data_IF_930361137090
#
_entry.id   IF_930361137090
#
_cell.length_a   1.000
_cell.length_b   1.000
_cell.length_c   1.000
_cell.angle_alpha   90.00
_cell.angle_beta   90.00
_cell.angle_gamma   90.00
#
_symmetry.space_group_name_H-M   'P 1'
#
loop_
_entity.id
_entity.type
_entity.pdbx_description
1 polymer ?
#
# COMPACT_ATOMS: atom_id res chain seq x y z
N UNK A 1 46.85 57.47 -28.02
CA UNK A 1 45.61 56.85 -26.84
C UNK A 1 44.72 56.52 -27.38
N UNK A 2 44.64 55.11 -27.30
CA UNK A 2 43.26 54.46 -27.74
C UNK A 2 42.70 53.84 -26.35
N UNK A 3 41.16 54.99 -26.38
CA UNK A 3 40.55 54.16 -25.15
C UNK A 3 39.43 52.92 -25.56
N UNK A 4 39.67 51.81 -24.97
CA UNK A 4 39.03 50.56 -24.98
C UNK A 4 37.85 50.73 -24.23
N UNK A 5 36.48 50.29 -25.04
CA UNK A 5 35.48 50.00 -24.17
C UNK A 5 34.69 49.06 -23.81
N UNK A 6 34.54 48.89 -22.56
CA UNK A 6 34.31 47.26 -22.03
C UNK A 6 33.11 47.57 -21.79
N UNK A 7 32.19 47.00 -22.66
CA UNK A 7 31.22 46.54 -22.93
C UNK A 7 30.24 45.40 -21.86
N UNK A 8 29.91 45.76 -20.89
CA UNK A 8 29.79 44.77 -19.51
C UNK A 8 28.18 44.38 -20.36
N UNK A 9 28.32 43.38 -21.01
CA UNK A 9 27.00 42.50 -21.35
C UNK A 9 26.16 42.21 -19.73
N UNK A 10 25.28 42.93 -19.30
CA UNK A 10 24.49 42.26 -18.29
C UNK A 10 23.19 41.07 -18.86
N UNK A 11 23.79 40.67 -18.60
CA UNK A 11 22.43 38.56 -18.93
C UNK A 11 21.95 38.83 -18.28
N UNK A 12 20.51 39.84 -18.09
CA UNK A 12 19.15 39.21 -17.75
C UNK A 12 18.95 37.91 -18.25
N UNK A 13 19.11 37.23 -17.23
CA UNK A 13 18.19 36.15 -17.02
C UNK A 13 16.49 36.37 -16.38
N UNK A 14 15.72 35.81 -17.45
CA UNK A 14 14.83 36.09 -17.91
C UNK A 14 13.96 35.04 -17.19
N UNK A 15 14.39 34.82 -15.59
CA UNK A 15 13.96 33.65 -14.94
C UNK A 15 12.39 33.96 -15.52
N UNK A 16 11.15 32.81 -15.89
CA UNK A 16 10.39 33.19 -16.30
C UNK A 16 9.37 32.79 -14.70
N UNK A 17 8.75 33.84 -14.63
CA UNK A 17 8.50 34.68 -12.91
C UNK A 17 7.23 33.26 -12.77
N UNK A 18 7.32 32.27 -12.46
CA UNK A 18 6.48 31.40 -12.46
C UNK A 18 5.22 32.41 -11.17
N UNK A 19 4.23 32.55 -11.57
CA UNK A 19 3.10 32.87 -10.91
C UNK A 19 2.71 31.73 -9.37
N UNK A 20 3.08 32.79 -8.22
CA UNK A 20 3.24 32.06 -7.28
C UNK A 20 1.94 31.21 -6.76
N UNK A 21 2.00 29.52 -6.63
CA UNK A 21 0.91 28.94 -7.03
C UNK A 21 -0.03 28.81 -5.11
N UNK A 22 -1.52 29.00 -5.22
CA UNK A 22 -1.98 29.03 -3.99
C UNK A 22 -1.66 27.70 -3.27
N UNK A 23 -0.94 26.45 -3.59
CA UNK A 23 -0.87 25.91 -2.72
C UNK A 23 0.15 24.75 -3.48
N UNK A 24 1.16 24.16 -2.47
CA UNK A 24 2.60 23.12 -3.09
C UNK A 24 1.98 21.96 -2.47
N UNK A 25 1.80 20.90 -3.11
CA UNK A 25 1.41 19.26 -2.92
C UNK A 25 2.74 18.90 -2.85
N UNK A 26 3.26 18.01 -1.58
CA UNK A 26 4.32 17.39 -1.42
C UNK A 26 3.72 15.55 -1.76
N UNK A 27 4.34 15.10 -2.74
CA UNK A 27 3.94 13.78 -3.10
C UNK A 27 3.19 14.00 -4.14
N UNK A 28 3.14 12.29 -5.00
CA UNK A 28 2.36 12.38 -6.62
C UNK A 28 1.58 11.07 -6.32
N UNK A 29 1.39 10.58 -4.99
CA UNK A 29 0.93 9.21 -4.60
C UNK A 29 -0.73 9.57 -4.86
N UNK A 30 -1.53 8.69 -4.64
CA UNK A 30 -3.22 8.87 -4.61
C UNK A 30 -3.78 10.40 -4.02
N UNK A 31 -3.08 10.38 -2.62
CA UNK A 31 -3.49 11.21 -2.09
C UNK A 31 -3.03 12.75 -2.52
N UNK A 32 -1.85 12.78 -2.45
CA UNK A 32 -1.70 14.14 -3.50
C UNK A 32 -2.12 14.34 -4.95
N UNK A 33 -2.34 13.47 -5.54
CA UNK A 33 -3.07 13.76 -6.93
C UNK A 33 -4.74 14.57 -6.62
N UNK A 34 -5.47 13.37 -6.17
CA UNK A 34 -6.26 13.81 -4.98
C UNK A 34 -6.85 15.21 -4.92
N UNK A 35 -5.61 15.51 -4.32
CA UNK A 35 -5.76 16.93 -3.48
C UNK A 35 -5.81 17.89 -4.11
N UNK A 36 -4.61 17.49 -5.17
CA UNK A 36 -4.16 18.53 -6.58
C UNK A 36 -5.11 18.72 -7.64
N UNK A 37 -5.88 17.74 -8.11
CA UNK A 37 -6.86 17.70 -8.36
C UNK A 37 -8.20 18.79 -8.42
N UNK A 38 -8.22 18.22 -7.16
CA UNK A 38 -9.57 18.54 -6.04
C UNK A 38 -9.11 20.04 -6.15
N UNK A 39 -8.10 20.82 -5.61
CA UNK A 39 -7.81 22.02 -5.68
C UNK A 39 -7.95 22.69 -7.15
N UNK A 40 -7.18 22.49 -8.34
CA UNK A 40 -7.51 23.00 -9.35
C UNK A 40 -8.97 23.01 -9.72
N UNK A 41 -9.94 22.14 -9.72
CA UNK A 41 -10.81 21.78 -10.02
C UNK A 41 -12.32 23.32 -8.99
N UNK A 42 -11.31 23.44 -7.80
CA UNK A 42 -11.68 24.81 -7.15
C UNK A 42 -10.98 26.02 -7.68
N UNK A 43 -10.82 26.09 -8.87
CA UNK A 43 -9.96 27.24 -9.44
C UNK A 43 -8.57 27.58 -8.55
N UNK A 44 -7.82 26.71 -8.08
CA UNK A 44 -6.89 27.30 -7.34
C UNK A 44 -5.61 26.82 -8.04
N UNK A 45 -4.58 27.56 -7.86
CA UNK A 45 -3.42 27.26 -8.55
C UNK A 45 -2.68 26.06 -8.35
N UNK A 46 -1.71 25.39 -8.34
CA UNK A 46 -0.92 24.23 -7.18
C UNK A 46 -0.15 24.07 -8.62
N UNK A 47 1.25 23.43 -7.52
CA UNK A 47 2.24 23.26 -7.75
C UNK A 47 2.31 21.34 -7.52
N UNK A 48 2.66 20.25 -7.76
CA UNK A 48 2.94 19.17 -7.37
C UNK A 48 4.60 18.42 -7.11
N UNK A 49 4.90 18.40 -5.68
CA UNK A 49 6.38 18.26 -6.06
C UNK A 49 6.40 16.35 -5.77
N UNK A 50 7.10 15.51 -6.68
CA UNK A 50 7.47 14.12 -6.42
C UNK A 50 9.26 13.86 -6.46
N UNK A 51 9.37 13.32 -5.41
CA UNK A 51 10.85 13.18 -5.71
C UNK A 51 11.75 12.29 -6.73
N UNK A 52 10.49 10.69 -6.66
CA UNK A 52 10.71 9.82 -7.32
C UNK A 52 10.93 10.19 -8.90
N UNK A 53 11.30 9.26 -9.70
CA UNK A 53 10.76 9.91 -11.27
C UNK A 53 9.45 9.36 -11.90
N UNK A 54 9.05 8.48 -10.75
CA UNK A 54 7.56 8.09 -11.34
C UNK A 54 6.78 8.37 -10.03
N UNK A 55 5.65 9.11 -10.40
CA UNK A 55 4.14 9.51 -10.12
C UNK A 55 3.71 7.55 -9.02
N UNK A 56 2.47 7.92 -8.38
CA UNK A 56 1.96 7.03 -7.55
C UNK A 56 2.11 6.61 -6.18
N UNK A 57 3.41 6.32 -6.14
CA UNK A 57 4.07 6.54 -4.83
C UNK A 57 3.76 5.06 -4.15
N UNK A 58 3.22 4.87 -2.87
CA UNK A 58 2.66 3.43 -2.24
C UNK A 58 1.24 3.28 -2.92
N UNK A 59 0.63 4.09 -3.56
CA UNK A 59 -0.56 3.80 -4.26
C UNK A 59 -0.54 2.86 -5.54
N UNK A 60 0.24 3.15 -6.23
CA UNK A 60 0.23 2.13 -7.43
C UNK A 60 0.48 0.51 -6.96
N UNK A 61 0.96 0.24 -6.07
CA UNK A 61 1.54 -1.28 -5.80
C UNK A 61 0.03 -1.77 -4.21
N UNK A 62 -0.94 -0.98 -4.90
CA UNK A 62 -1.94 -1.49 -3.51
C UNK A 62 -2.60 -2.16 -4.64
N UNK A 63 -3.34 -4.07 -3.94
CA UNK A 63 -3.34 -5.20 -4.77
C UNK A 63 -4.97 -4.92 -4.37
N UNK A 64 -5.44 -4.73 -2.78
CA UNK A 64 -6.66 -5.01 -2.27
C UNK A 64 -8.02 -4.30 -3.10
N UNK A 65 -8.28 -3.11 -2.74
CA UNK A 65 -9.10 -2.49 -3.18
C UNK A 65 -9.61 -1.22 -2.48
N UNK A 66 -10.42 -0.26 -2.65
CA UNK A 66 -10.65 0.47 -1.69
C UNK A 66 -11.76 0.15 -0.84
N UNK A 67 -12.26 0.27 0.08
CA UNK A 67 -13.44 -0.06 1.67
C UNK A 67 -14.24 1.37 1.40
N UNK A 68 -15.36 0.74 0.94
CA UNK A 68 -16.35 1.37 1.42
C UNK A 68 -17.64 0.84 1.05
N UNK A 69 -18.80 1.35 2.41
CA UNK A 69 -20.07 0.75 2.26
C UNK A 69 -20.96 1.72 1.87
N UNK A 70 -22.47 1.06 1.55
CA UNK A 70 -23.86 2.00 0.89
C UNK A 70 -23.32 2.43 -0.37
N UNK A 71 -22.22 1.84 -1.16
CA UNK A 71 -22.37 2.12 -2.61
C UNK A 71 -23.51 1.81 -3.58
N UNK A 72 -23.32 2.41 -4.65
CA UNK A 72 -24.37 1.47 -5.65
C UNK A 72 -23.58 0.22 -6.06
N UNK A 73 -22.58 -0.04 -5.98
CA UNK A 73 -22.31 -1.55 -6.86
C UNK A 73 -22.45 -2.09 -5.63
N UNK A 74 -22.64 -2.19 -4.21
CA UNK A 74 -22.66 -3.32 -3.13
C UNK A 74 -24.60 -3.25 -3.10
N UNK A 75 -25.15 -2.37 -3.64
CA UNK A 75 -26.53 -2.37 -3.58
C UNK A 75 -27.13 -3.09 -4.89
N UNK A 76 -26.59 -2.89 -5.74
CA UNK A 76 -26.47 -4.05 -6.89
C UNK A 76 -25.89 -5.35 -6.75
N UNK A 77 -24.99 -5.45 -6.11
CA UNK A 77 -24.58 -7.02 -5.75
C UNK A 77 -25.80 -7.43 -4.21
N UNK A 78 -26.29 -7.04 -4.30
CA UNK A 78 -27.02 -7.33 -2.80
C UNK A 78 -26.61 -6.98 -1.24
N UNK A 79 -25.45 -6.69 -1.04
CA UNK A 79 -24.65 -6.97 0.11
C UNK A 79 -25.53 -5.77 0.78
N UNK A 80 -25.65 -6.25 1.99
CA UNK A 80 -26.67 -5.04 3.17
C UNK A 80 -25.31 -4.71 4.23
N UNK A 81 -24.40 -4.16 3.71
CA UNK A 81 -23.51 -3.58 4.27
C UNK A 81 -23.98 -1.85 4.53
N UNK A 82 -23.33 -1.77 5.81
CA UNK A 82 -23.65 0.05 6.44
C UNK A 82 -22.05 0.11 6.45
N UNK A 83 -22.34 1.77 6.71
CA UNK A 83 -21.96 2.96 7.45
C UNK A 83 -21.05 2.39 9.30
N UNK A 84 -21.84 2.06 9.98
CA UNK A 84 -21.65 1.70 11.28
C UNK A 84 -21.19 0.05 11.34
N UNK A 85 -21.13 -0.94 10.42
CA UNK A 85 -20.59 -1.98 10.60
C UNK A 85 -19.32 -1.98 9.91
N UNK A 86 -18.97 -1.10 8.88
CA UNK A 86 -17.78 -0.55 8.14
C UNK A 86 -16.76 0.28 9.36
N UNK A 87 -17.61 0.96 9.99
CA UNK A 87 -17.26 1.70 11.25
C UNK A 87 -16.47 0.47 12.62
N UNK A 88 -17.52 -0.08 13.09
CA UNK A 88 -17.56 -0.81 14.07
C UNK A 88 -16.34 -2.05 14.07
N UNK A 89 -15.94 -2.70 12.35
CA UNK A 89 -15.15 -3.45 11.92
C UNK A 89 -13.55 -2.66 11.75
N UNK A 90 -13.55 -1.25 11.39
CA UNK A 90 -12.73 -0.42 11.84
C UNK A 90 -12.07 -0.54 13.10
N UNK A 91 -13.02 -0.14 13.88
CA UNK A 91 -12.43 -0.48 15.28
C UNK A 91 -11.93 -1.18 15.82
N UNK A 92 -12.45 -2.25 15.64
CA UNK A 92 -12.18 -3.74 15.79
C UNK A 92 -10.92 -3.68 15.94
N UNK A 93 -10.83 -3.83 14.13
CA UNK A 93 -9.14 -4.20 13.09
C UNK A 93 -7.81 -3.38 13.69
N UNK A 94 -8.11 -1.98 13.95
CA UNK A 94 -7.04 -1.34 15.23
C UNK A 94 -7.56 -1.18 16.63
N UNK A 95 -7.67 -2.60 17.37
CA UNK A 95 -7.74 -2.61 18.77
C UNK A 95 -8.57 -1.99 19.48
N UNK A 96 -9.32 -0.78 19.04
CA UNK A 96 -10.06 0.72 19.52
C UNK A 96 -8.91 1.12 19.77
N UNK A 97 -7.72 1.67 19.36
CA UNK A 97 -6.90 2.32 19.58
C UNK A 97 -6.77 3.48 18.44
N UNK A 98 -7.36 3.39 17.34
CA UNK A 98 -7.75 4.61 16.65
C UNK A 98 -8.58 5.59 16.96
N UNK A 99 -8.49 6.87 16.25
CA UNK A 99 -9.14 7.98 16.91
C UNK A 99 -10.32 7.81 16.25
N UNK A 100 -11.48 7.46 17.15
CA UNK A 100 -13.23 7.59 16.96
C UNK A 100 -13.56 8.42 16.03
N UNK A 101 -13.31 10.02 15.71
CA UNK A 101 -13.75 10.42 15.31
C UNK A 101 -13.33 10.77 13.49
N UNK A 102 -12.08 10.33 13.15
CA UNK A 102 -11.16 10.10 12.19
C UNK A 102 -11.65 8.90 11.52
N UNK A 103 -11.88 7.73 12.09
CA UNK A 103 -12.74 6.78 12.00
C UNK A 103 -13.94 6.55 11.35
N UNK A 104 -15.03 7.65 12.04
CA UNK A 104 -16.15 8.14 11.35
C UNK A 104 -16.35 9.10 10.08
N UNK A 105 -15.39 9.42 10.23
CA UNK A 105 -15.18 11.03 8.81
C UNK A 105 -14.67 9.80 7.71
N UNK A 106 -13.76 8.80 7.83
CA UNK A 106 -13.14 8.17 6.53
C UNK A 106 -14.41 7.07 6.28
N UNK A 107 -15.26 6.04 7.56
CA UNK A 107 -16.29 5.61 7.26
C UNK A 107 -17.48 6.26 5.97
N UNK A 108 -17.64 7.31 6.83
CA UNK A 108 -19.09 8.28 6.34
C UNK A 108 -18.70 8.55 5.27
N UNK A 109 -17.62 9.06 4.40
CA UNK A 109 -17.05 9.48 3.00
C UNK A 109 -16.61 8.94 2.33
N UNK A 110 -15.81 7.72 2.58
CA UNK A 110 -15.58 6.65 1.96
C UNK A 110 -16.06 6.47 0.14
N UNK A 111 -17.45 5.94 0.40
CA UNK A 111 -18.70 6.11 -0.68
C UNK A 111 -18.61 7.51 -1.67
N UNK A 112 -18.20 8.66 -0.92
CA UNK A 112 -18.14 9.86 -1.82
C UNK A 112 -16.79 9.49 -3.01
N UNK A 113 -15.45 9.33 -2.01
CA UNK A 113 -14.19 8.93 -3.14
C UNK A 113 -14.77 7.89 -4.09
N UNK A 114 -15.09 7.31 -3.62
CA UNK A 114 -15.24 5.87 -5.04
C UNK A 114 -16.26 6.30 -5.99
N UNK A 115 -17.41 7.17 -5.55
CA UNK A 115 -17.89 7.63 -6.45
C UNK A 115 -17.44 9.39 -7.64
N UNK A 116 -16.43 9.77 -6.74
CA UNK A 116 -15.50 10.54 -7.54
C UNK A 116 -14.42 10.15 -8.07
N UNK A 117 -13.98 8.94 -7.59
CA UNK A 117 -12.91 8.47 -9.06
C UNK A 117 -13.89 7.48 -10.05
N UNK A 118 -14.99 7.19 -9.85
CA UNK A 118 -15.82 6.57 -10.59
C UNK A 118 -15.81 7.90 -11.76
N UNK A 119 -16.53 9.11 -11.20
CA UNK A 119 -16.94 10.12 -12.45
C UNK A 119 -15.40 10.23 -13.28
N UNK A 120 -14.09 10.33 -12.49
CA UNK A 120 -12.61 10.58 -13.08
C UNK A 120 -12.63 9.45 -14.27
N UNK A 121 -13.52 8.18 -14.39
CA UNK A 121 -13.55 7.03 -15.21
C UNK A 121 -12.49 5.51 -14.15
N UNK A 122 -12.99 5.97 -13.18
CA UNK A 122 -12.36 4.47 -12.79
C UNK A 122 -13.50 3.71 -12.71
N UNK A 123 -12.85 2.04 -13.42
CA UNK A 123 -13.10 0.89 -13.71
C UNK A 123 -13.58 0.46 -11.82
N UNK A 124 -14.58 0.35 -10.82
CA UNK A 124 -14.80 -0.12 -10.05
C UNK A 124 -15.73 -0.81 -9.22
N UNK A 125 -16.27 -1.71 -10.52
CA UNK A 125 -17.71 -2.52 -10.51
C UNK A 125 -17.47 -3.29 -9.68
N UNK A 126 -16.33 -4.40 -9.69
CA UNK A 126 -16.13 -5.35 -8.34
C UNK A 126 -16.10 -5.22 -6.74
N UNK A 127 -17.06 -5.96 -6.69
CA UNK A 127 -16.92 -5.61 -4.79
C UNK A 127 -16.14 -6.90 -3.40
N UNK A 128 -15.25 -7.29 -3.76
CA UNK A 128 -14.56 -8.06 -2.96
C UNK A 128 -14.46 -8.19 -1.21
N UNK A 129 -14.22 -8.94 -0.63
CA UNK A 129 -14.26 -9.00 0.87
C UNK A 129 -12.54 -8.87 1.17
N UNK A 130 -12.27 -7.99 1.74
CA UNK A 130 -10.95 -7.62 2.75
C UNK A 130 -11.21 -8.53 4.05
N UNK A 131 -9.97 -9.01 4.45
CA UNK A 131 -9.86 -9.85 5.87
C UNK A 131 -10.39 -8.51 7.08
N UNK A 132 -10.71 -9.94 7.94
CA UNK A 132 -11.20 -8.53 9.14
C UNK A 132 -12.88 -8.00 8.72
N UNK A 133 -13.16 -8.05 7.43
CA UNK A 133 -14.38 -7.08 7.02
C UNK A 133 -15.30 -8.21 7.24
N UNK A 134 -16.88 -7.95 7.81
CA UNK A 134 -18.09 -8.54 8.21
C UNK A 134 -18.73 -8.67 6.65
N UNK A 135 -18.84 -7.70 5.79
CA UNK A 135 -19.55 -7.89 4.45
C UNK A 135 -18.21 -7.61 3.24
N UNK A 136 -18.24 -7.79 2.17
CA UNK A 136 -17.80 -7.61 0.85
C UNK A 136 -18.02 -5.61 0.95
N UNK A 137 -16.78 -5.17 0.91
CA UNK A 137 -16.77 -3.56 0.63
C UNK A 137 -14.97 -3.27 -0.31
N UNK A 138 -14.43 -4.15 -0.43
CA UNK A 138 -13.60 -3.87 -1.44
C UNK A 138 -13.54 -3.96 -2.62
N UNK A 139 -13.37 -2.34 -3.04
CA UNK A 139 -14.28 -1.60 -4.75
C UNK A 139 -12.90 -1.88 -5.38
N UNK A 140 -13.09 -2.39 -6.61
CA UNK A 140 -11.62 -3.15 -7.38
C UNK A 140 -12.51 -3.10 -8.59
N UNK A 141 -11.13 -3.14 -9.96
CA UNK A 141 -11.70 -3.20 -11.41
C UNK A 141 -12.80 -4.45 -11.48
N UNK A 142 -13.54 -4.58 -12.40
CA UNK A 142 -14.30 -5.22 -13.31
C UNK A 142 -13.55 -6.69 -13.10
N UNK A 143 -12.43 -7.02 -14.11
CA UNK A 143 -11.44 -7.61 -13.90
C UNK A 143 -11.04 -8.30 -12.69
N UNK A 144 -10.84 -8.00 -11.68
CA UNK A 144 -10.41 -8.26 -10.73
C UNK A 144 -8.84 -7.27 -10.35
N UNK A 145 -8.24 -7.53 -10.88
CA UNK A 145 -7.26 -6.71 -11.17
C UNK A 145 -7.15 -5.75 -10.20
N UNK A 146 -5.41 -5.26 -9.70
CA UNK A 146 -4.88 -4.51 -8.51
C UNK A 146 -5.98 -3.24 -8.60
N UNK A 147 -6.50 -2.50 -7.50
CA UNK A 147 -6.55 -1.49 -7.41
C UNK A 147 -5.57 -0.25 -7.70
N UNK A 148 -4.51 -0.14 -7.28
CA UNK A 148 -3.76 1.05 -7.10
C UNK A 148 -3.37 1.32 -8.92
N UNK A 149 -3.31 0.83 -9.74
CA UNK A 149 -2.67 0.88 -10.84
C UNK A 149 -3.84 1.57 -11.70
N UNK A 150 -5.13 1.61 -11.39
CA UNK A 150 -6.54 1.83 -11.66
C UNK A 150 -6.26 3.20 -11.14
N UNK A 151 -6.46 3.47 -9.89
CA UNK A 151 -6.61 4.71 -9.09
C UNK A 151 -5.67 5.55 -10.00
N UNK A 152 -4.06 5.42 -10.05
CA UNK A 152 -3.44 6.56 -10.19
C UNK A 152 -3.65 6.72 -11.97
N UNK A 153 -4.05 5.62 -12.70
CA UNK A 153 -4.13 5.96 -14.38
C UNK A 153 -5.16 6.96 -14.16
N UNK A 154 -6.60 6.71 -13.52
CA UNK A 154 -7.14 7.75 -13.73
C UNK A 154 -6.80 9.36 -13.11
N UNK A 155 -6.07 9.49 -11.54
CA UNK A 155 -5.92 10.47 -10.79
C UNK A 155 -5.06 10.70 -12.38
N UNK A 156 -3.99 10.36 -12.52
CA UNK A 156 -2.90 10.74 -13.47
C UNK A 156 -3.31 11.55 -14.74
N UNK A 157 -4.56 10.83 -15.48
CA UNK A 157 -4.94 11.26 -16.59
C UNK A 157 -5.85 12.81 -16.27
N UNK A 158 -6.40 12.90 -14.94
CA UNK A 158 -7.35 13.81 -14.72
C UNK A 158 -6.57 15.08 -14.63
N UNK A 159 -5.19 14.97 -13.97
CA UNK A 159 -3.82 15.57 -13.86
C UNK A 159 -3.62 16.55 -15.55
N UNK A 160 -3.26 15.49 -16.06
CA UNK A 160 -2.89 15.96 -17.39
C UNK A 160 -3.94 16.51 -18.15
N UNK A 161 -5.16 16.04 -18.12
CA UNK A 161 -6.43 17.08 -18.52
C UNK A 161 -6.50 18.61 -18.38
N UNK A 162 -6.01 18.38 -16.89
CA UNK A 162 -6.00 19.88 -16.51
C UNK A 162 -4.80 20.49 -16.64
N UNK A 163 -3.32 19.88 -17.43
CA UNK A 163 -2.27 20.63 -17.71
C UNK A 163 -1.61 20.79 -16.64
N UNK A 164 -1.81 20.54 -15.17
CA UNK A 164 -1.15 20.72 -14.06
C UNK A 164 0.36 20.68 -14.07
N UNK A 165 0.72 21.65 -12.85
CA UNK A 165 2.40 21.43 -12.75
C UNK A 165 2.40 20.33 -11.84
N UNK A 166 3.37 19.08 -12.63
CA UNK A 166 3.95 17.88 -11.82
C UNK A 166 5.59 17.69 -11.91
N UNK A 167 5.93 18.23 -10.89
CA UNK A 167 7.19 18.20 -10.98
C UNK A 167 7.79 16.81 -10.26
N UNK A 168 8.05 15.98 -11.02
CA UNK A 168 9.10 14.54 -10.63
C UNK A 168 10.65 14.86 -10.81
N UNK A 169 11.07 14.08 -9.95
CA UNK A 169 12.71 14.02 -9.45
C UNK A 169 12.93 15.56 -8.96
N UNK A 170 12.02 15.90 -8.09
CA UNK A 170 12.23 17.09 -7.81
C UNK A 170 11.71 16.80 -5.65
N UNK A 171 12.27 16.83 -5.18
CA UNK A 171 12.51 16.65 -3.76
C UNK A 171 12.21 18.16 -2.76
N UNK A 172 11.04 17.95 -1.90
CA UNK A 172 10.95 19.33 -1.19
C UNK A 172 11.58 18.79 0.25
N UNK A 173 12.53 20.22 0.82
CA UNK A 173 13.71 19.79 1.75
C UNK A 173 13.41 20.68 2.73
N UNK A 174 12.28 21.59 3.04
CA UNK A 174 11.76 22.68 4.06
C UNK A 174 10.98 23.41 3.46
N UNK A 175 9.57 23.45 4.47
CA UNK A 175 8.49 24.11 4.80
C UNK A 175 8.65 25.08 4.73
N UNK A 176 8.43 26.55 4.39
CA UNK A 176 9.01 27.98 4.88
C UNK A 176 8.02 27.99 6.09
N UNK A 177 8.32 28.64 6.65
CA UNK A 177 7.30 29.31 7.92
C UNK A 177 7.84 30.76 8.04
N UNK A 178 6.96 31.61 7.81
CA UNK A 178 6.81 33.22 8.17
C UNK A 178 5.78 33.70 9.12
N UNK A 179 6.20 33.79 10.19
CA UNK A 179 5.24 34.75 11.30
C UNK A 179 4.20 33.48 11.89
N UNK A 180 5.21 32.46 12.00
CA UNK A 180 3.76 31.28 12.41
C UNK A 180 2.79 30.12 11.89
N UNK A 181 3.19 30.91 10.13
CA UNK A 181 2.27 30.73 8.98
C UNK A 181 3.40 30.61 7.83
N UNK A 182 3.20 29.04 7.15
CA UNK A 182 3.52 28.63 6.23
C UNK A 182 3.78 29.85 4.91
N UNK A 183 4.80 29.60 4.23
CA UNK A 183 5.27 31.23 3.39
C UNK A 183 5.83 30.39 1.95
N UNK A 184 5.77 28.86 2.25
CA UNK A 184 6.31 28.34 0.94
C UNK A 184 6.86 26.74 0.76
N UNK A 185 7.62 26.70 -0.02
CA UNK A 185 8.64 25.51 0.19
C UNK A 185 9.57 25.27 -0.61
N UNK A 186 10.68 25.20 -0.11
CA UNK A 186 11.86 24.93 -0.58
C UNK A 186 12.26 23.27 -1.27
N UNK A 187 12.94 23.67 -2.37
CA UNK A 187 12.70 22.38 -3.49
C UNK A 187 13.96 22.23 -4.11
N UNK A 188 14.67 20.92 -4.14
CA UNK A 188 15.60 20.46 -5.00
C UNK A 188 15.72 19.37 -6.24
N UNK A 189 16.03 19.85 -7.13
CA UNK A 189 15.77 19.04 -8.04
C UNK A 189 16.70 17.82 -7.90
N UNK A 190 16.88 16.83 -9.41
CA UNK A 190 17.93 15.71 -9.35
C UNK A 190 19.02 16.27 -9.66
N UNK A 191 19.69 17.35 -10.30
CA UNK A 191 20.40 17.58 -10.84
C UNK A 191 21.30 18.76 -9.58
N UNK A 192 20.66 18.78 -8.59
CA UNK A 192 21.40 19.65 -7.24
C UNK A 192 20.56 20.84 -7.05
N UNK A 193 19.89 21.59 -8.33
CA UNK A 193 19.27 22.88 -8.41
C UNK A 193 18.41 23.41 -7.03
N UNK A 194 18.61 23.93 -6.14
CA UNK A 194 17.65 24.09 -4.97
C UNK A 194 17.12 26.09 -5.64
N UNK A 195 15.57 25.54 -5.13
CA UNK A 195 14.91 26.79 -5.54
C UNK A 195 14.02 26.98 -4.54
N UNK A 196 12.81 28.10 -4.35
CA UNK A 196 11.99 28.11 -3.19
C UNK A 196 10.74 28.28 -4.21
N UNK A 197 9.43 27.89 -3.82
CA UNK A 197 8.33 27.96 -4.10
C UNK A 197 7.34 29.01 -3.43
N UNK A 198 7.25 30.10 -3.27
CA UNK A 198 5.96 30.85 -2.31
C UNK A 198 4.79 30.34 -2.58
N UNK A 199 4.53 29.99 -1.77
CA UNK A 199 2.51 29.59 -1.39
C UNK A 199 1.79 29.66 -0.22
N UNK A 200 0.41 30.18 0.09
CA UNK A 200 0.42 30.19 0.67
C UNK A 200 -0.03 28.90 1.39
N UNK A 201 -0.21 27.57 0.96
CA UNK A 201 -0.91 26.73 1.97
C UNK A 201 0.46 25.35 1.30
N UNK A 202 0.30 24.47 2.33
CA UNK A 202 1.35 23.55 1.65
C UNK A 202 0.44 22.13 2.03
N UNK A 203 0.79 20.91 1.23
CA UNK A 203 -0.68 19.99 1.62
C UNK A 203 0.63 18.87 1.83
N UNK A 204 1.11 17.78 2.46
CA UNK A 204 1.97 16.85 2.74
C UNK A 204 1.34 15.55 2.10
N UNK A 205 1.65 15.00 1.28
CA UNK A 205 0.96 14.06 0.73
C UNK A 205 2.12 12.77 0.61
N UNK A 206 2.95 13.06 1.23
CA UNK A 206 4.10 11.87 1.10
C UNK A 206 4.14 10.34 1.43
N UNK A 207 3.27 10.16 2.16
CA UNK A 207 3.25 8.74 2.38
C UNK A 207 3.74 8.78 3.80
N UNK A 208 4.09 7.48 4.05
CA UNK A 208 4.73 7.14 5.26
C UNK A 208 6.37 6.60 5.40
N UNK A 209 6.76 5.95 6.33
CA UNK A 209 8.47 6.00 6.37
C UNK A 209 8.40 4.50 6.26
N UNK A 210 7.80 3.15 5.56
CA UNK A 210 8.08 2.10 5.91
C UNK A 210 9.26 1.40 4.83
N UNK A 211 10.05 2.53 3.92
CA UNK A 211 11.21 2.17 3.19
C UNK A 211 12.36 2.83 4.26
N UNK A 212 12.30 3.48 5.32
CA UNK A 212 13.63 4.18 6.00
C UNK A 212 13.47 2.95 7.23
N UNK A 213 14.68 2.39 6.97
CA UNK A 213 15.08 1.32 8.13
C UNK A 213 15.76 2.23 9.60
N UNK A 214 16.66 3.23 9.47
CA UNK A 214 16.59 4.08 10.75
C UNK A 214 15.14 4.35 11.30
N UNK A 215 14.47 4.42 10.63
CA UNK A 215 12.88 5.09 11.31
C UNK A 215 12.65 3.92 11.80
N UNK A 216 12.15 2.95 11.35
CA UNK A 216 11.43 1.72 11.43
C UNK A 216 12.10 1.31 12.74
N UNK A 217 13.23 0.75 12.84
CA UNK A 217 14.35 0.75 14.08
C UNK A 217 14.04 1.67 15.22
N UNK A 218 13.91 2.29 15.07
CA UNK A 218 14.04 4.00 15.74
C UNK A 218 12.48 3.45 16.83
N UNK A 219 11.25 3.05 16.04
CA UNK A 219 10.28 2.77 16.47
C UNK A 219 9.95 1.47 17.26
N UNK A 220 10.17 0.37 16.23
CA UNK A 220 10.14 -0.63 16.01
C UNK A 220 11.19 -1.58 16.40
N UNK A 221 12.52 -1.63 17.20
CA UNK A 221 13.31 -2.40 17.20
C UNK A 221 13.07 -4.09 16.39
N UNK A 222 12.31 -4.60 16.82
CA UNK A 222 12.24 -6.22 16.47
C UNK A 222 12.51 -5.92 14.87
N UNK A 223 11.72 -4.87 14.45
CA UNK A 223 11.79 -5.04 12.52
C UNK A 223 12.97 -4.70 12.13
N UNK A 224 13.92 -4.55 12.73
CA UNK A 224 15.81 -4.57 12.18
C UNK A 224 16.15 -5.70 11.29
N UNK A 225 16.17 -5.42 9.74
CA UNK A 225 16.25 -6.39 8.64
C UNK A 225 15.44 -6.55 7.98
N UNK A 226 14.29 -6.60 8.62
CA UNK A 226 12.91 -7.20 7.35
C UNK A 226 13.15 -6.10 6.29
N UNK A 227 12.62 -6.62 5.00
CA UNK A 227 12.58 -6.75 3.52
C UNK A 227 10.77 -5.18 3.87
N UNK A 228 10.98 -4.55 2.93
CA UNK A 228 9.89 -3.74 2.70
C UNK A 228 8.93 -4.22 1.23
N UNK A 229 7.62 -3.89 1.47
CA UNK A 229 6.57 -4.02 0.74
C UNK A 229 6.60 -2.24 0.02
N UNK A 230 7.40 -1.71 0.48
CA UNK A 230 6.84 -0.21 -0.04
C UNK A 230 7.97 0.19 -1.11
N UNK A 231 7.52 1.61 -1.51
CA UNK A 231 8.27 1.77 -2.69
C UNK A 231 9.12 2.83 -2.22
N UNK A 232 10.90 2.90 -2.65
CA UNK A 232 12.02 3.30 -1.86
C UNK A 232 11.82 4.54 -1.83
N UNK A 233 10.71 5.69 -2.19
CA UNK A 233 10.92 7.10 -1.46
C UNK A 233 9.77 7.09 -0.47
N UNK A 234 9.33 5.80 0.24
CA UNK A 234 8.65 6.10 1.07
C UNK A 234 9.72 6.25 2.90
N UNK A 235 10.83 7.20 2.65
CA UNK A 235 11.46 7.58 3.95
C UNK A 235 11.22 8.25 5.04
N UNK A 236 9.81 8.66 5.12
CA UNK A 236 9.31 9.88 6.33
C UNK A 236 9.62 11.01 6.00
N UNK A 237 10.00 12.03 4.79
CA UNK A 237 10.57 12.97 4.35
C UNK A 237 9.11 14.11 5.35
N UNK A 238 8.16 13.72 4.49
CA UNK A 238 6.98 14.62 5.09
C UNK A 238 6.67 14.71 6.68
N UNK A 239 7.06 13.85 7.19
CA UNK A 239 7.10 13.41 8.95
C UNK A 239 8.12 14.32 9.52
N UNK A 240 9.41 14.40 8.57
CA UNK A 240 10.46 15.57 9.17
C UNK A 240 10.23 16.70 8.63
N UNK A 241 9.22 16.99 7.78
CA UNK A 241 9.12 18.31 7.24
C UNK A 241 8.38 19.44 8.43
N UNK A 242 7.46 18.09 8.69
CA UNK A 242 5.89 18.43 9.39
C UNK A 242 6.65 18.71 10.82
N UNK A 243 7.46 17.80 11.69
CA UNK A 243 8.19 18.53 12.78
C UNK A 243 9.04 19.37 12.90
N UNK A 244 9.77 19.62 12.02
CA UNK A 244 10.40 20.61 11.90
C UNK A 244 9.52 22.18 11.72
N UNK A 245 8.30 22.34 10.49
CA UNK A 245 7.26 23.26 10.76
C UNK A 245 6.62 23.01 12.07
N UNK A 246 6.75 22.77 13.12
CA UNK A 246 6.24 22.14 14.12
C UNK A 246 4.96 21.55 14.65
N UNK A 247 4.60 20.87 13.59
CA UNK A 247 4.08 19.67 13.99
C UNK A 247 4.47 18.73 15.32
N UNK A 248 3.02 18.30 16.24
CA UNK A 248 3.01 17.15 16.57
C UNK A 248 3.28 15.53 16.36
N UNK A 249 3.91 14.70 16.18
CA UNK A 249 3.77 13.10 15.66
C UNK A 249 3.19 12.72 16.68
N UNK A 250 1.57 11.79 16.07
CA UNK A 250 1.13 10.71 17.15
C UNK A 250 1.68 9.32 16.34
N UNK A 251 1.14 8.14 17.22
CA UNK A 251 1.20 6.98 16.75
C UNK A 251 2.31 6.08 15.86
N UNK A 252 3.53 7.14 15.86
CA UNK A 252 4.80 6.37 15.28
C UNK A 252 5.28 5.15 15.52
N UNK A 253 4.84 4.68 16.74
CA UNK A 253 4.96 3.25 16.73
C UNK A 253 4.04 1.96 16.44
N UNK A 254 3.05 2.86 15.53
CA UNK A 254 2.20 1.58 15.01
C UNK A 254 2.33 1.31 13.88
N UNK A 255 3.09 0.40 13.38
CA UNK A 255 3.66 -0.19 12.16
C UNK A 255 3.27 -1.42 12.09
N UNK A 256 2.53 -1.51 11.03
CA UNK A 256 2.17 -2.81 10.19
C UNK A 256 3.27 -3.72 9.86
N UNK A 257 3.70 -5.03 9.96
CA UNK A 257 4.51 -6.01 9.86
C UNK A 257 3.07 -6.43 8.80
N UNK A 258 3.41 -7.48 7.46
CA UNK A 258 2.51 -7.92 6.20
C UNK A 258 3.17 -9.37 6.76
N UNK A 259 2.61 -10.32 6.74
CA UNK A 259 3.05 -11.75 7.33
C UNK A 259 3.32 -12.33 5.90
N UNK A 260 3.43 -11.79 4.50
CA UNK A 260 3.51 -12.33 3.52
C UNK A 260 4.27 -11.37 1.90
N UNK A 261 5.69 -10.92 2.93
CA UNK A 261 6.47 -10.44 1.93
C UNK A 261 7.06 -11.34 0.85
N UNK A 262 7.57 -11.47 0.55
CA UNK A 262 8.86 -12.49 -0.37
C UNK A 262 10.18 -11.70 -0.02
N UNK A 263 11.36 -11.45 -0.10
CA UNK A 263 12.84 -11.39 0.31
C UNK A 263 13.29 -10.56 -0.41
N UNK A 264 13.13 -10.57 -1.70
CA UNK A 264 12.69 -9.22 -2.61
C UNK A 264 12.13 -7.52 -2.59
N UNK A 265 11.07 -7.68 -1.14
CA UNK A 265 10.26 -7.08 -1.14
C UNK A 265 8.63 -7.27 -1.91
N UNK A 266 8.93 -7.75 -2.71
CA UNK A 266 7.47 -8.62 -3.54
C UNK A 266 6.23 -8.67 -2.56
N UNK A 267 4.94 -7.92 -2.24
CA UNK A 267 4.02 -8.62 -1.95
C UNK A 267 3.26 -9.22 -1.83
N UNK A 268 3.17 -10.44 -1.53
CA UNK A 268 1.95 -11.77 -1.47
C UNK A 268 0.87 -11.23 -1.08
N UNK A 269 -0.29 -11.29 -1.69
CA UNK A 269 -1.36 -10.75 -1.48
C UNK A 269 -1.73 -11.74 -0.40
N UNK A 270 -2.64 -10.72 0.47
CA UNK A 270 -3.44 -11.47 1.40
C UNK A 270 -4.50 -12.37 1.09
N UNK A 271 -4.86 -12.08 -0.13
CA UNK A 271 -6.13 -12.90 -0.91
C UNK A 271 -5.96 -14.26 -0.96
N UNK A 272 -4.38 -14.87 -1.21
CA UNK A 272 -4.02 -15.88 -1.57
C UNK A 272 -4.21 -16.53 -0.13
N UNK A 273 -4.10 -16.27 0.68
CA UNK A 273 -4.59 -16.82 2.24
C UNK A 273 -6.13 -16.74 2.28
N UNK A 274 -6.63 -15.90 1.92
CA UNK A 274 -8.59 -15.89 1.39
C UNK A 274 -8.61 -17.34 0.74
N UNK A 275 -7.95 -17.02 -0.60
CA UNK A 275 -8.70 -18.00 -1.75
C UNK A 275 -8.07 -19.33 -1.06
N UNK A 276 -7.80 -20.06 0.07
CA UNK A 276 -7.22 -20.98 0.42
C UNK A 276 -5.96 -21.09 1.41
N UNK A 277 -5.03 -20.59 0.74
CA UNK A 277 -3.29 -20.59 1.12
C UNK A 277 -3.23 -20.72 2.20
N UNK A 278 -2.03 -21.66 2.71
CA UNK A 278 -1.97 -21.91 3.97
C UNK A 278 -0.55 -21.51 4.20
N UNK A 279 0.06 -21.34 5.40
CA UNK A 279 1.70 -20.82 5.70
C UNK A 279 2.01 -22.19 6.64
N UNK A 280 3.48 -22.27 5.60
CA UNK A 280 3.98 -23.47 6.69
C UNK A 280 5.49 -22.65 7.42
N UNK A 281 6.11 -23.55 7.92
CA UNK A 281 7.10 -22.90 8.82
C UNK A 281 8.53 -24.46 8.44
N UNK A 282 9.61 -23.89 8.67
CA UNK A 282 11.30 -24.50 8.37
C UNK A 282 10.63 -26.36 8.45
N UNK A 283 9.90 -26.19 9.62
CA UNK A 283 9.72 -27.73 9.98
C UNK A 283 8.52 -28.83 9.38
N UNK A 284 7.87 -28.04 8.22
CA UNK A 284 6.81 -28.63 7.60
C UNK A 284 5.62 -28.52 8.09
N UNK A 285 5.16 -27.76 9.47
CA UNK A 285 4.02 -27.26 10.22
C UNK A 285 3.33 -26.13 9.46
N UNK A 286 2.17 -25.88 9.78
CA UNK A 286 1.03 -24.90 10.15
C UNK A 286 1.50 -24.36 11.91
N UNK A 287 1.51 -23.29 11.96
CA UNK A 287 1.44 -22.54 13.11
C UNK A 287 0.55 -22.04 13.68
N UNK A 288 -0.06 -21.15 12.66
CA UNK A 288 -1.34 -20.04 13.18
C UNK A 288 -2.46 -20.91 11.89
N UNK A 289 -3.98 -19.91 12.54
CA UNK A 289 -5.05 -19.31 11.53
C UNK A 289 -4.68 -18.02 10.69
N UNK A 290 -4.50 -18.80 9.61
CA UNK A 290 -3.78 -17.71 8.17
C UNK A 290 -5.02 -16.19 8.02
N UNK A 291 -5.78 -16.95 8.63
CA UNK A 291 -6.59 -15.41 8.09
C UNK A 291 -7.03 -14.79 9.68
N UNK A 292 -6.48 -14.97 10.08
CA UNK A 292 -6.48 -13.64 11.61
C UNK A 292 -5.63 -12.61 10.68
N UNK A 293 -6.01 -11.36 12.14
CA UNK A 293 -4.77 -9.80 11.25
C UNK A 293 -3.87 -10.02 11.09
N UNK A 294 -3.35 -9.23 10.64
CA UNK A 294 -1.86 -9.13 9.92
C UNK A 294 -1.03 -9.19 11.31
N UNK A 295 -0.95 -8.02 12.11
CA UNK A 295 0.03 -8.45 13.12
C UNK A 295 -0.09 -9.85 14.23
N UNK A 296 -1.26 -10.66 14.25
CA UNK A 296 -1.47 -11.75 14.55
C UNK A 296 -0.52 -12.90 13.73
N UNK A 297 -0.54 -12.71 12.59
CA UNK A 297 -0.06 -13.69 11.89
C UNK A 297 1.73 -13.21 11.49
N UNK A 298 1.60 -11.97 11.43
CA UNK A 298 3.23 -11.81 11.23
C UNK A 298 3.85 -12.40 13.09
N UNK A 299 3.06 -12.25 13.73
CA UNK A 299 3.88 -12.20 15.60
C UNK A 299 3.93 -13.77 15.58
N UNK A 300 3.20 -14.55 14.86
CA UNK A 300 3.35 -16.08 15.10
C UNK A 300 4.38 -16.45 13.91
N UNK A 301 4.45 -16.05 12.84
CA UNK A 301 5.70 -16.11 12.11
C UNK A 301 6.82 -16.02 12.73
N UNK A 302 6.97 -15.24 12.99
CA UNK A 302 8.15 -14.06 13.80
C UNK A 302 8.80 -15.10 15.14
N UNK A 303 7.79 -15.98 15.42
CA UNK A 303 8.37 -17.34 16.85
C UNK A 303 8.78 -18.48 15.87
N UNK A 304 8.33 -18.63 14.60
CA UNK A 304 9.23 -20.19 13.68
C UNK A 304 10.79 -19.97 14.10
N UNK A 305 11.01 -21.16 13.49
CA UNK A 305 12.16 -21.61 13.33
C UNK A 305 13.03 -20.51 12.03
N UNK A 306 13.79 -19.70 12.04
CA UNK A 306 14.32 -18.95 11.20
C UNK A 306 13.40 -17.54 10.63
N UNK A 307 12.14 -17.28 11.45
CA UNK A 307 11.72 -16.12 11.40
C UNK A 307 11.14 -16.35 10.05
N UNK A 308 10.85 -17.02 8.75
CA UNK A 308 10.08 -17.14 7.88
C UNK A 308 9.39 -18.34 7.87
N UNK A 309 8.20 -17.90 6.41
CA UNK A 309 7.65 -19.09 6.37
C UNK A 309 7.43 -19.50 4.85
N UNK A 310 6.55 -20.54 4.30
CA UNK A 310 5.72 -20.70 3.00
C UNK A 310 4.71 -20.30 3.07
N UNK A 311 3.98 -19.24 2.07
CA UNK A 311 3.19 -19.21 1.28
C UNK A 311 2.58 -20.29 0.78
N UNK A 312 1.98 -21.56 0.91
CA UNK A 312 1.59 -22.77 -0.11
C UNK A 312 0.45 -23.01 -0.39
N UNK A 313 0.22 -23.38 -1.58
CA UNK A 313 -1.24 -23.44 -1.96
C UNK A 313 -0.93 -24.71 -3.13
N UNK A 314 -2.25 -25.34 -3.68
CA UNK A 314 -1.93 -26.40 -4.31
C UNK A 314 -2.81 -25.84 -5.82
N UNK A 315 -3.21 -26.65 -6.85
CA UNK A 315 -3.29 -26.41 -8.26
C UNK A 315 -4.93 -25.95 -8.20
N UNK A 316 -5.74 -26.62 -7.60
CA UNK A 316 -6.91 -25.93 -7.18
C UNK A 316 -7.26 -24.82 -6.69
N UNK A 317 -6.53 -24.10 -5.63
CA UNK A 317 -6.53 -23.13 -5.19
C UNK A 317 -5.85 -21.89 -6.02
N UNK A 318 -4.94 -22.47 -7.12
CA UNK A 318 -4.15 -21.56 -8.05
C UNK A 318 -5.52 -21.37 -9.07
N UNK A 319 -6.40 -22.31 -9.23
CA UNK A 319 -7.33 -21.86 -10.38
C UNK A 319 -8.61 -20.88 -9.68
N UNK A 320 -8.37 -21.21 -8.50
CA UNK A 320 -9.99 -20.04 -8.04
C UNK A 320 -9.64 -18.68 -7.90
N UNK A 321 -7.75 -18.16 -8.24
CA UNK A 321 -7.14 -17.03 -8.18
C UNK A 321 -6.58 -16.82 -9.00
N UNK A 322 -6.35 -16.14 -10.03
CA UNK A 322 -5.26 -15.90 -11.20
C UNK A 322 -3.90 -15.04 -11.05
N UNK A 323 -4.44 -14.41 -9.52
CA UNK A 323 -2.86 -13.35 -8.80
C UNK A 323 -2.05 -14.84 -8.87
N UNK A 324 -2.36 -16.22 -8.09
CA UNK A 324 -1.22 -17.16 -8.08
C UNK A 324 -0.20 -17.19 -9.25
N UNK A 325 -0.63 -17.03 -10.61
CA UNK A 325 -0.39 -17.37 -11.86
C UNK A 325 0.77 -15.97 -12.37
N UNK A 326 0.71 -14.83 -11.49
CA UNK A 326 1.43 -13.79 -11.37
C UNK A 326 3.08 -13.85 -10.70
N UNK A 327 2.77 -14.70 -9.14
CA UNK A 327 3.89 -14.90 -8.41
C UNK A 327 4.36 -15.92 -9.18
N UNK A 328 3.67 -17.22 -10.00
CA UNK A 328 4.69 -18.56 -10.42
C UNK A 328 5.65 -17.77 -11.83
N UNK A 329 5.06 -16.71 -12.67
CA UNK A 329 5.77 -16.05 -13.46
C UNK A 329 7.01 -15.12 -13.29
N UNK A 330 6.81 -14.86 -12.16
CA UNK A 330 7.91 -14.14 -11.60
C UNK A 330 8.86 -15.10 -11.20
N UNK A 331 8.92 -15.79 -11.28
CA UNK A 331 10.12 -17.50 -10.66
C UNK A 331 9.93 -17.01 -9.24
N UNK A 332 9.01 -16.25 -8.51
CA UNK A 332 9.04 -15.95 -6.88
C UNK A 332 8.65 -17.69 -6.18
N UNK A 333 7.66 -18.41 -6.96
CA UNK A 333 7.07 -20.03 -6.31
C UNK A 333 7.98 -21.04 -6.65
N UNK A 334 8.37 -22.26 -6.00
CA UNK A 334 8.76 -23.01 -6.05
C UNK A 334 7.48 -23.94 -6.27
N UNK A 335 7.36 -25.15 -7.31
CA UNK A 335 7.16 -26.19 -7.68
C UNK A 335 7.44 -27.87 -7.23
N UNK A 336 6.40 -28.76 -7.32
CA UNK A 336 6.33 -29.86 -7.26
C UNK A 336 4.95 -30.50 -7.35
N UNK A 337 5.40 -31.90 -8.41
CA UNK A 337 3.95 -32.28 -8.75
C UNK A 337 3.37 -33.36 -7.67
N UNK A 338 4.28 -33.43 -6.15
CA UNK A 338 4.36 -34.16 -5.41
C UNK A 338 4.75 -33.71 -4.07
N UNK A 339 3.92 -34.39 -3.05
CA UNK A 339 3.93 -33.67 -1.51
C UNK A 339 6.24 -34.00 -1.49
N UNK A 340 6.42 -35.08 -1.85
CA UNK A 340 7.68 -34.85 -1.71
C UNK A 340 8.94 -33.82 -2.80
N UNK A 341 8.61 -33.97 -3.61
CA UNK A 341 9.12 -32.76 -4.75
C UNK A 341 9.39 -31.36 -3.81
N UNK A 342 7.72 -31.00 -3.56
CA UNK A 342 7.95 -29.54 -3.09
C UNK A 342 8.28 -29.77 -2.07
N UNK A 343 8.22 -30.42 -1.17
CA UNK A 343 8.98 -30.34 0.08
C UNK A 343 10.03 -30.39 0.56
N UNK A 344 11.15 -31.06 -0.58
CA UNK A 344 12.31 -30.89 -0.85
C UNK A 344 12.68 -29.33 -1.83
N UNK A 345 12.09 -28.69 -2.97
CA UNK A 345 11.84 -27.50 -3.15
C UNK A 345 12.13 -26.48 -2.24
N UNK A 346 11.07 -26.78 -1.01
CA UNK A 346 10.88 -26.16 0.05
C UNK A 346 11.79 -26.75 1.45
N UNK A 347 12.47 -27.55 0.96
CA UNK A 347 14.09 -27.38 2.05
C UNK A 347 13.11 -27.86 3.01
N UNK A 348 11.62 -28.59 3.57
CA UNK A 348 11.07 -28.73 4.85
C UNK A 348 10.88 -30.27 4.89
N UNK A 349 11.29 -31.49 5.74
CA UNK A 349 10.57 -32.54 6.40
C UNK A 349 9.08 -33.27 5.19
N UNK A 350 9.98 -33.95 4.58
CA UNK A 350 8.62 -34.64 3.60
C UNK A 350 7.25 -35.03 4.35
N UNK A 351 7.57 -35.62 5.25
CA UNK A 351 6.74 -36.50 5.94
C UNK A 351 5.66 -35.84 6.85
N UNK A 352 6.31 -34.85 7.71
CA UNK A 352 5.66 -33.59 8.39
C UNK A 352 4.69 -32.82 7.53
N UNK A 353 5.58 -32.55 6.58
CA UNK A 353 4.11 -31.66 5.38
C UNK A 353 3.52 -31.98 4.84
N UNK A 354 3.34 -34.19 4.63
CA UNK A 354 2.49 -34.58 4.46
C UNK A 354 1.22 -35.15 5.49
N UNK A 355 1.84 -35.02 6.69
CA UNK A 355 0.95 -35.16 7.88
C UNK A 355 -0.13 -33.54 7.90
N UNK A 356 1.20 -32.63 7.68
CA UNK A 356 0.00 -31.07 8.15
C UNK A 356 -0.93 -31.25 6.95
N UNK A 357 -0.63 -31.53 5.53
CA UNK A 357 -1.96 -31.49 4.40
C UNK A 357 -2.68 -32.33 4.88
N UNK A 358 -2.74 -33.85 5.19
CA UNK A 358 -3.78 -34.69 6.07
C UNK A 358 -4.65 -34.01 6.66
N UNK A 359 -4.32 -33.32 7.57
CA UNK A 359 -4.47 -32.76 9.07
C UNK A 359 -5.29 -31.53 8.86
N UNK A 360 -4.98 -30.52 7.73
CA UNK A 360 -5.67 -29.53 6.97
C UNK A 360 -6.57 -30.14 6.01
N UNK A 361 -6.82 -31.57 5.49
CA UNK A 361 -8.11 -31.79 4.65
C UNK A 361 -8.84 -32.24 5.88
N UNK A 362 -8.46 -32.92 6.90
CA UNK A 362 -9.49 -33.23 7.80
C UNK A 362 -10.09 -32.09 8.54
N UNK A 363 -9.57 -31.17 8.95
CA UNK A 363 -10.26 -29.65 9.74
C UNK A 363 -11.33 -29.17 8.17
N UNK A 364 -10.99 -29.22 7.38
CA UNK A 364 -11.73 -28.72 6.26
C UNK A 364 -12.76 -29.70 6.13
N UNK A 365 -13.01 -31.34 6.04
CA UNK A 365 -13.83 -31.64 6.15
C UNK A 365 -14.76 -32.32 7.58
N UNK A 366 -14.42 -31.27 8.76
CA UNK A 366 -14.66 -31.07 9.52
C UNK A 366 -15.40 -29.73 10.25
N UNK A 367 -15.08 -28.88 9.43
CA UNK A 367 -15.45 -27.80 9.15
C UNK A 367 -14.89 -26.83 9.89
N UNK A 368 -13.61 -27.36 10.89
CA UNK A 368 -12.86 -26.56 11.55
C UNK A 368 -11.46 -27.27 12.13
N UNK A 369 -10.53 -26.52 11.66
CA UNK A 369 -8.94 -27.02 11.89
C UNK A 369 -8.85 -26.90 13.37
N UNK A 370 -7.25 -27.24 14.04
CA UNK A 370 -6.94 -27.11 15.14
C UNK A 370 -6.34 -25.56 15.43
N UNK A 371 -6.49 -24.85 14.39
CA UNK A 371 -5.99 -23.05 14.82
C UNK A 371 -7.22 -22.74 15.17
N UNK A 372 -8.49 -23.29 14.99
CA UNK A 372 -9.57 -22.71 14.24
C UNK A 372 -10.17 -22.05 13.43
N UNK A 373 -9.35 -22.35 12.19
CA UNK A 373 -9.53 -21.68 11.01
C UNK A 373 -11.12 -22.87 10.19
N UNK A 374 -12.08 -22.08 10.18
CA UNK A 374 -13.24 -22.89 9.26
C UNK A 374 -13.67 -22.69 8.03
N UNK A 375 -12.94 -21.42 6.88
CA UNK A 375 -12.76 -20.93 5.98
C UNK A 375 -12.00 -21.68 5.02
N UNK A 376 -12.14 -22.66 5.15
CA UNK A 376 -11.36 -23.32 4.06
C UNK A 376 -11.51 -23.90 2.43
N UNK A 377 -11.54 -23.16 1.87
CA UNK A 377 -12.26 -23.62 0.56
C UNK A 377 -11.54 -25.01 -0.28
N UNK A 378 -10.46 -25.23 -0.48
CA UNK A 378 -9.90 -26.28 -0.63
C UNK A 378 -8.79 -27.28 0.45
N UNK A 379 -8.92 -28.15 0.12
CA UNK A 379 -8.22 -29.44 0.82
C UNK A 379 -6.70 -29.38 0.75
N UNK A 380 -6.46 -28.68 -0.08
CA UNK A 380 -4.61 -28.94 -0.55
C UNK A 380 -4.56 -30.29 -0.63
N UNK A 381 -4.46 -30.36 -1.65
CA UNK A 381 -4.54 -32.00 -2.51
C UNK A 381 -4.31 -32.26 -3.66
N UNK A 382 -4.54 -30.97 -4.58
CA UNK A 382 -4.26 -31.22 -6.13
C UNK A 382 -3.42 -30.71 -6.79
N UNK A 383 -2.33 -31.83 -7.30
CA UNK A 383 -1.40 -30.91 -7.34
C UNK A 383 -1.31 -30.71 -9.18
N UNK A 384 -0.36 -30.00 -9.41
CA UNK A 384 0.75 -29.84 -8.72
C UNK A 384 0.49 -28.54 -7.70
N UNK A 385 1.70 -28.50 -6.27
CA UNK A 385 1.69 -27.81 -5.18
C UNK A 385 2.73 -26.88 -5.52
N UNK A 386 2.29 -25.28 -5.01
CA UNK A 386 3.33 -24.52 -5.12
C UNK A 386 3.94 -23.58 -3.45
N UNK A 387 4.83 -23.18 -3.58
CA UNK A 387 5.42 -22.44 -2.52
C UNK A 387 6.11 -21.08 -3.09
N UNK A 388 5.88 -19.69 -2.22
CA UNK A 388 6.33 -18.79 -2.34
C UNK A 388 7.12 -18.87 -0.55
N UNK A 389 8.24 -18.38 -0.50
CA UNK A 389 9.07 -18.27 1.07
C UNK A 389 8.78 -16.33 1.57
N UNK A 390 7.91 -16.31 2.17
CA UNK A 390 7.88 -14.99 2.92
C UNK A 390 9.26 -14.68 4.44
N UNK A 391 8.80 -13.65 4.68
CA UNK A 391 9.43 -13.19 6.23
C UNK A 391 8.52 -11.57 6.36
#
# INVERSE_FOLDING_TARGET
MKRTFIAAALALSVGAAFANPDAVVIGAGGAGLSAAVTLHDLGREVVVLEKMPMIGGNTVRAEGGINAAETPQQKKAGIPDTIDQFYADTMKGGHNLNDPALVRTLTTHAKDAVAWLVSLGADLNTVGRAGGAKYPRAHRPTDGSAIGPEVIRVLWKAAKDRKMDVRTQTRATEIIMKDGRVAGVKATTKDGKVYTIDAKAVVLATGGFGANQDMLVKYQPKLKGYATTNQPGATGDGIILAEHAGAALVDMKQIQAHPTAAPDGTLISESVRGDGGILINAEGKRFTNELLTRDVVSAAELKQPGRFAWVFWDDATRKSAKLMDSYISMGLAVKGNTVAEIAKAMNVPAAELEATLKAYAAGKAAGKDAFGRADMPQAMQTAPFFAVKVQ
#
